data_IF_611846704160
#
_entry.id   IF_611846704160
#
_cell.length_a   1.000
_cell.length_b   1.000
_cell.length_c   1.000
_cell.angle_alpha   90.00
_cell.angle_beta   90.00
_cell.angle_gamma   90.00
#
_symmetry.space_group_name_H-M   'P 1'
#
loop_
_entity.id
_entity.type
_entity.pdbx_description
1 polymer ?
#
# COMPACT_ATOMS: atom_id res chain seq x y z
N UNK A 1 -22.65 -73.46 5.16
CA UNK A 1 -22.05 -72.51 5.38
C UNK A 1 -21.24 -71.36 4.65
N UNK A 2 -21.53 -71.36 3.20
CA UNK A 2 -20.90 -70.18 2.25
C UNK A 2 -21.13 -68.77 1.95
N UNK A 3 -22.37 -68.33 2.29
CA UNK A 3 -23.36 -67.29 2.11
C UNK A 3 -22.30 -66.20 3.30
N UNK A 4 -22.03 -66.66 4.09
CA UNK A 4 -21.80 -65.74 5.49
C UNK A 4 -19.95 -65.37 5.05
N UNK A 5 -19.11 -66.01 4.65
CA UNK A 5 -17.80 -66.08 4.28
C UNK A 5 -17.68 -64.99 3.26
N UNK A 6 -18.51 -65.13 2.49
CA UNK A 6 -18.88 -64.20 0.77
C UNK A 6 -19.12 -63.16 1.31
N UNK A 7 -19.94 -62.85 2.14
CA UNK A 7 -20.21 -61.24 2.96
C UNK A 7 -19.26 -60.54 3.65
N UNK A 8 -18.65 -61.32 4.38
CA UNK A 8 -17.32 -60.20 5.23
C UNK A 8 -16.31 -60.53 4.48
N UNK A 9 -15.79 -60.98 3.03
CA UNK A 9 -14.60 -60.57 2.19
C UNK A 9 -14.92 -59.43 1.59
N UNK A 10 -16.45 -59.46 1.25
CA UNK A 10 -17.08 -57.87 0.14
C UNK A 10 -16.96 -56.77 1.13
N UNK A 11 -17.07 -57.17 2.15
CA UNK A 11 -16.72 -55.87 3.70
C UNK A 11 -15.84 -55.31 4.15
N UNK A 12 -14.63 -56.54 3.91
CA UNK A 12 -13.21 -55.91 4.24
C UNK A 12 -12.42 -55.46 3.24
N UNK A 13 -13.11 -55.97 1.58
CA UNK A 13 -12.51 -55.38 -0.04
C UNK A 13 -13.01 -53.68 0.39
N UNK A 14 -14.86 -53.69 0.19
CA UNK A 14 -14.75 -52.02 0.92
C UNK A 14 -14.33 -50.96 2.06
N UNK A 15 -14.01 -51.98 3.24
CA UNK A 15 -12.96 -51.25 4.23
C UNK A 15 -12.01 -50.86 3.48
N UNK A 16 -10.92 -51.94 3.12
CA UNK A 16 -9.72 -51.51 2.16
C UNK A 16 -10.12 -50.34 1.19
N UNK A 17 -11.13 -50.17 0.32
CA UNK A 17 -11.08 -48.95 -0.36
C UNK A 17 -11.84 -47.66 0.18
N UNK A 18 -12.32 -47.85 1.16
CA UNK A 18 -12.52 -46.88 1.86
C UNK A 18 -11.40 -45.64 2.86
N UNK A 19 -10.40 -47.16 3.38
CA UNK A 19 -9.41 -46.20 4.04
C UNK A 19 -8.36 -45.38 2.95
N UNK A 20 -8.06 -46.27 1.69
CA UNK A 20 -8.06 -46.07 0.60
C UNK A 20 -8.37 -44.11 -0.10
N UNK A 21 -9.43 -43.96 0.18
CA UNK A 21 -9.92 -43.36 -0.24
C UNK A 21 -10.00 -41.73 0.62
N UNK A 22 -9.80 -41.76 2.18
CA UNK A 22 -9.85 -40.43 2.91
C UNK A 22 -8.51 -39.99 2.77
N UNK A 23 -7.16 -40.41 2.24
CA UNK A 23 -5.81 -40.04 2.01
C UNK A 23 -5.94 -39.06 0.77
N UNK A 24 -6.93 -39.70 -0.38
CA UNK A 24 -7.12 -39.13 -1.50
C UNK A 24 -8.01 -37.90 -1.46
N UNK A 25 -9.17 -37.86 -0.73
CA UNK A 25 -9.92 -36.96 -0.57
C UNK A 25 -8.80 -35.63 0.58
N UNK A 26 -8.09 -35.78 1.53
CA UNK A 26 -7.40 -35.24 1.89
C UNK A 26 -6.12 -34.41 1.24
N UNK A 27 -5.74 -35.47 -0.08
CA UNK A 27 -4.77 -34.54 -0.43
C UNK A 27 -5.42 -33.70 -1.99
N UNK A 28 -7.02 -34.04 -2.49
CA UNK A 28 -7.31 -33.08 -2.76
C UNK A 28 -7.85 -31.84 -2.15
N UNK A 29 -8.37 -32.21 -1.17
CA UNK A 29 -8.66 -30.92 -0.40
C UNK A 29 -6.97 -30.00 -0.45
N UNK A 30 -6.10 -30.25 -0.14
CA UNK A 30 -4.81 -29.85 -0.05
C UNK A 30 -4.53 -28.61 -1.35
N UNK A 31 -5.04 -29.48 -2.59
CA UNK A 31 -4.73 -29.16 -4.23
C UNK A 31 -5.83 -28.21 -4.46
N UNK A 32 -7.09 -28.21 -4.02
CA UNK A 32 -8.16 -27.22 -4.13
C UNK A 32 -7.38 -25.86 -3.08
N UNK A 33 -6.88 -26.16 -2.17
CA UNK A 33 -6.76 -24.81 -1.04
C UNK A 33 -5.01 -24.23 -2.05
N UNK A 34 -4.21 -24.60 -2.81
CA UNK A 34 -3.12 -24.21 -3.72
C UNK A 34 -3.54 -23.80 -4.77
N UNK A 35 -5.00 -24.46 -5.87
CA UNK A 35 -5.46 -23.78 -6.77
C UNK A 35 -5.89 -22.50 -6.11
N UNK A 36 -6.61 -22.43 -5.29
CA UNK A 36 -7.48 -21.45 -4.71
C UNK A 36 -6.43 -20.14 -4.40
N UNK A 37 -5.20 -20.37 -3.72
CA UNK A 37 -4.01 -19.14 -3.47
C UNK A 37 -3.43 -19.08 -4.82
N UNK A 38 -3.43 -20.10 -5.83
CA UNK A 38 -2.86 -19.12 -6.98
C UNK A 38 -3.87 -18.48 -7.92
N UNK A 39 -5.04 -18.92 -7.88
CA UNK A 39 -5.81 -17.93 -8.39
C UNK A 39 -6.13 -16.80 -7.92
N UNK A 40 -5.92 -16.70 -7.09
CA UNK A 40 -6.41 -15.23 -5.61
C UNK A 40 -4.24 -14.74 -6.14
N UNK A 41 -3.66 -14.89 -6.47
CA UNK A 41 -2.12 -14.58 -6.94
C UNK A 41 -2.55 -14.35 -8.20
N UNK A 42 -3.00 -15.01 -9.01
CA UNK A 42 -3.38 -14.71 -10.60
C UNK A 42 -4.29 -13.43 -10.56
N UNK A 43 -5.06 -13.90 -9.94
CA UNK A 43 -6.31 -12.28 -10.07
C UNK A 43 -5.40 -10.86 -9.67
N UNK A 44 -4.96 -10.64 -8.79
CA UNK A 44 -4.04 -9.33 -8.29
C UNK A 44 -3.09 -9.30 -9.41
N UNK A 45 -2.37 -10.40 -9.75
CA UNK A 45 -1.04 -10.28 -10.81
C UNK A 45 -1.99 -9.44 -11.59
N UNK A 46 -3.29 -9.87 -12.45
CA UNK A 46 -3.73 -9.57 -13.68
C UNK A 46 -4.38 -8.25 -13.60
N UNK A 47 -5.22 -8.05 -12.31
CA UNK A 47 -5.49 -6.58 -11.98
C UNK A 47 -4.14 -5.80 -11.62
N UNK A 48 -3.25 -5.99 -11.43
CA UNK A 48 -2.06 -4.72 -11.42
C UNK A 48 -1.55 -4.51 -12.85
N UNK A 49 -1.24 -5.60 -13.75
CA UNK A 49 -0.87 -5.79 -15.05
C UNK A 49 -2.05 -4.84 -15.78
N UNK A 50 -3.18 -4.88 -15.99
CA UNK A 50 -4.21 -4.41 -16.48
C UNK A 50 -4.57 -2.74 -16.62
N UNK A 51 -4.24 -2.24 -14.87
CA UNK A 51 -4.07 -0.68 -14.35
C UNK A 51 -3.04 -0.22 -15.01
N UNK A 52 -1.91 -1.20 -15.03
CA UNK A 52 -0.48 -0.58 -15.51
C UNK A 52 -0.74 -0.15 -17.16
N UNK A 53 -1.45 -1.38 -17.67
CA UNK A 53 -1.43 -1.06 -19.02
C UNK A 53 -1.97 0.00 -19.74
N UNK A 54 -3.51 0.05 -18.80
CA UNK A 54 -4.40 1.29 -18.99
C UNK A 54 -3.93 2.47 -18.61
N UNK A 55 -2.57 2.57 -17.89
CA UNK A 55 -2.16 3.88 -17.36
C UNK A 55 -1.05 4.13 -18.28
N UNK A 56 -0.40 3.41 -18.93
CA UNK A 56 0.58 3.01 -19.57
C UNK A 56 -0.70 4.00 -21.34
N UNK A 57 -1.24 3.32 -22.04
CA UNK A 57 -2.24 3.60 -23.03
C UNK A 57 -2.38 5.01 -22.59
N UNK A 58 -3.37 5.07 -21.59
CA UNK A 58 -3.47 7.02 -21.40
C UNK A 58 -2.17 7.74 -21.69
N UNK A 59 -1.27 7.65 -20.66
CA UNK A 59 -0.63 8.44 -21.42
C UNK A 59 0.55 8.39 -21.88
N UNK A 60 0.76 7.55 -22.90
CA UNK A 60 0.90 7.36 -24.32
C UNK A 60 0.20 8.24 -25.21
N UNK A 61 -1.52 7.93 -25.15
CA UNK A 61 -2.40 8.79 -26.24
C UNK A 61 -2.36 10.68 -25.74
N UNK A 62 -2.15 10.83 -24.20
CA UNK A 62 -2.33 11.95 -23.91
C UNK A 62 -1.23 12.86 -24.22
N UNK A 63 0.16 12.16 -24.17
CA UNK A 63 0.92 12.63 -24.96
C UNK A 63 0.72 12.87 -26.41
N UNK A 64 0.37 11.88 -27.19
CA UNK A 64 0.62 12.24 -28.43
C UNK A 64 -0.62 13.14 -28.77
N UNK A 65 -1.61 13.03 -27.96
CA UNK A 65 -2.89 14.23 -28.53
C UNK A 65 -2.91 15.79 -27.48
N UNK A 66 -2.25 15.62 -26.82
CA UNK A 66 -2.03 17.12 -25.68
C UNK A 66 -0.70 17.70 -26.05
N UNK A 67 0.24 16.94 -25.52
CA UNK A 67 1.74 17.14 -25.58
C UNK A 67 2.49 17.15 -27.21
N UNK A 68 2.07 16.87 -27.89
CA UNK A 68 2.50 16.72 -29.64
C UNK A 68 3.42 15.48 -29.97
N UNK A 69 3.55 14.60 -28.64
CA UNK A 69 5.20 13.62 -29.14
C UNK A 69 4.64 12.86 -30.36
N UNK A 70 5.25 12.72 -30.58
CA UNK A 70 5.35 11.44 -32.15
C UNK A 70 5.00 10.42 -31.91
N UNK A 71 4.64 9.39 -31.95
CA UNK A 71 3.50 8.33 -32.14
C UNK A 71 4.61 7.47 -31.89
N UNK A 72 5.77 7.71 -32.51
CA UNK A 72 7.23 6.60 -32.74
C UNK A 72 7.75 6.81 -31.24
N UNK A 73 7.92 8.05 -30.17
CA UNK A 73 8.03 8.17 -29.17
C UNK A 73 7.10 7.34 -28.25
N UNK A 74 5.91 7.09 -28.06
CA UNK A 74 4.80 7.10 -27.20
C UNK A 74 5.02 5.40 -27.54
N UNK A 75 4.99 4.93 -28.44
CA UNK A 75 4.85 3.51 -28.40
C UNK A 75 6.38 2.76 -28.22
N UNK A 76 7.17 3.80 -28.13
CA UNK A 76 9.00 3.06 -27.88
C UNK A 76 8.82 3.28 -25.95
N UNK A 77 8.08 3.72 -25.40
CA UNK A 77 7.58 4.18 -24.02
C UNK A 77 7.03 3.15 -23.70
N UNK A 78 5.93 2.70 -24.00
CA UNK A 78 4.75 1.40 -24.01
C UNK A 78 5.58 0.07 -24.32
N UNK A 79 6.71 0.06 -25.14
CA UNK A 79 7.45 -1.26 -25.37
C UNK A 79 8.62 -1.24 -24.32
N UNK A 80 9.30 -0.09 -23.67
CA UNK A 80 10.35 0.18 -22.72
C UNK A 80 9.54 -0.81 -21.45
N UNK A 81 8.00 0.11 -21.15
CA UNK A 81 7.30 -0.77 -19.74
C UNK A 81 7.03 -1.90 -19.89
N UNK A 82 6.52 -2.43 -21.24
CA UNK A 82 6.48 -4.21 -21.33
C UNK A 82 7.63 -5.17 -21.30
N UNK A 83 9.03 -4.40 -21.86
CA UNK A 83 9.79 -5.20 -22.18
C UNK A 83 10.61 -5.48 -19.92
N UNK A 84 10.16 -3.78 -19.44
CA UNK A 84 10.77 -3.84 -18.16
C UNK A 84 9.82 -4.83 -17.21
N UNK A 85 8.50 -4.80 -17.49
CA UNK A 85 7.47 -5.52 -16.87
C UNK A 85 7.67 -7.16 -17.60
N UNK A 86 7.86 -7.74 -18.22
CA UNK A 86 8.39 -8.62 -18.80
C UNK A 86 9.63 -9.28 -18.07
N UNK A 87 10.31 -8.66 -18.14
CA UNK A 87 12.03 -8.97 -17.55
C UNK A 87 10.93 -9.06 -16.10
N UNK A 88 10.75 -8.28 -15.36
CA UNK A 88 10.60 -8.39 -13.41
C UNK A 88 9.41 -9.38 -13.46
N UNK A 89 9.11 -10.12 -14.18
CA UNK A 89 7.94 -11.18 -14.18
C UNK A 89 8.99 -12.48 -14.26
N UNK A 90 9.88 -12.54 -15.19
CA UNK A 90 10.74 -13.62 -15.49
C UNK A 90 11.97 -13.88 -14.49
N UNK A 91 12.19 -12.47 -13.69
CA UNK A 91 13.11 -12.54 -12.70
C UNK A 91 12.72 -12.82 -11.22
N UNK A 92 11.26 -12.50 -11.00
CA UNK A 92 10.85 -13.00 -9.96
C UNK A 92 10.95 -14.44 -8.50
N UNK A 93 11.06 -15.17 -9.73
CA UNK A 93 11.47 -17.00 -9.18
C UNK A 93 12.67 -16.62 -8.68
N UNK A 94 13.83 -16.23 -9.27
CA UNK A 94 15.19 -15.71 -9.44
C UNK A 94 15.25 -14.83 -7.85
N UNK A 95 14.77 -14.12 -7.82
CA UNK A 95 14.79 -12.92 -6.52
C UNK A 95 13.63 -13.07 -5.63
N UNK A 96 13.38 -14.39 -5.74
CA UNK A 96 12.42 -14.91 -4.38
C UNK A 96 14.02 -16.08 -4.02
N UNK A 97 13.72 -16.89 -4.74
CA UNK A 97 14.81 -18.24 -4.31
C UNK A 97 16.08 -17.74 -4.20
N UNK A 98 16.72 -16.44 -4.66
CA UNK A 98 18.14 -15.66 -4.05
C UNK A 98 17.62 -14.79 -2.69
N UNK A 99 16.57 -14.50 -2.71
CA UNK A 99 15.94 -13.93 -1.06
C UNK A 99 16.05 -14.31 -0.32
N UNK A 100 15.59 -16.20 -0.44
CA UNK A 100 14.85 -17.09 0.41
C UNK A 100 16.78 -17.51 0.96
N UNK A 101 17.31 -18.13 -0.05
CA UNK A 101 18.55 -18.59 0.21
C UNK A 101 19.90 -17.67 0.92
N UNK A 102 19.52 -15.85 0.63
CA UNK A 102 20.15 -15.03 1.83
C UNK A 102 20.25 -14.83 2.83
N UNK A 103 18.26 -14.78 3.35
CA UNK A 103 17.94 -14.67 4.32
C UNK A 103 18.22 -15.99 4.78
N UNK A 104 18.62 -17.20 4.61
CA UNK A 104 18.64 -18.86 5.04
C UNK A 104 19.95 -18.24 5.65
N UNK A 105 20.84 -18.04 4.54
CA UNK A 105 22.13 -18.06 4.76
C UNK A 105 22.89 -17.11 6.13
N UNK A 106 22.11 -15.61 6.09
CA UNK A 106 22.07 -15.06 6.84
C UNK A 106 21.75 -15.58 8.27
N UNK A 107 20.99 -15.57 8.54
CA UNK A 107 20.63 -16.83 9.44
C UNK A 107 20.72 -18.35 10.31
N UNK A 108 21.46 -18.96 8.62
CA UNK A 108 22.49 -19.99 9.57
C UNK A 108 24.04 -19.43 10.23
N UNK A 109 24.13 -18.29 9.27
CA UNK A 109 25.43 -17.79 9.97
C UNK A 109 25.07 -16.51 11.22
N UNK A 110 24.08 -16.25 11.45
CA UNK A 110 24.20 -16.07 12.94
C UNK A 110 23.76 -16.64 14.01
N UNK A 111 22.81 -17.66 13.53
CA UNK A 111 22.97 -19.20 14.30
C UNK A 111 24.35 -19.87 14.85
N UNK A 112 25.27 -19.46 14.13
CA UNK A 112 26.73 -20.10 13.87
C UNK A 112 27.32 -19.00 15.06
N UNK A 113 27.37 -18.28 14.96
CA UNK A 113 28.23 -17.14 16.46
C UNK A 113 27.19 -16.83 17.38
N UNK A 114 26.16 -17.64 17.41
CA UNK A 114 25.28 -17.70 18.92
C UNK A 114 24.58 -18.53 19.00
N UNK A 115 25.61 -19.70 19.91
CA UNK A 115 25.96 -21.13 20.21
C UNK A 115 24.08 -21.26 20.88
N UNK A 116 23.20 -21.65 19.84
CA UNK A 116 21.85 -21.89 20.97
C UNK A 116 21.15 -22.89 19.78
N UNK A 117 21.76 -23.92 20.48
CA UNK A 117 21.45 -25.40 19.75
C UNK A 117 20.34 -26.17 20.55
N UNK A 118 19.17 -26.18 20.26
CA UNK A 118 17.82 -26.35 21.12
C UNK A 118 17.18 -25.12 21.83
N UNK A 119 16.03 -25.60 21.13
CA UNK A 119 14.69 -24.56 21.32
C UNK A 119 14.40 -23.57 22.67
N UNK A 120 14.45 -22.42 22.49
CA UNK A 120 14.06 -21.69 23.67
C UNK A 120 12.92 -20.39 22.93
N UNK A 121 12.01 -20.42 22.41
CA UNK A 121 10.96 -18.98 22.73
C UNK A 121 9.35 -19.45 22.12
N UNK A 122 8.97 -20.92 21.92
CA UNK A 122 7.14 -21.90 21.76
C UNK A 122 6.80 -21.98 22.71
N UNK A 123 7.65 -22.25 24.01
CA UNK A 123 6.93 -23.71 25.08
C UNK A 123 6.21 -22.78 25.90
N UNK A 124 5.72 -21.68 25.35
CA UNK A 124 4.82 -20.84 26.80
C UNK A 124 3.52 -20.00 26.03
N UNK A 125 3.05 -20.39 25.13
CA UNK A 125 1.40 -20.36 25.72
C UNK A 125 0.71 -19.55 26.07
N UNK A 126 0.81 -18.40 25.77
CA UNK A 126 0.02 -16.84 25.98
C UNK A 126 0.52 -16.07 24.92
N UNK A 127 0.64 -15.86 23.64
CA UNK A 127 0.02 -14.85 22.82
C UNK A 127 -1.52 -14.43 23.19
N UNK A 128 -0.91 -13.47 23.83
CA UNK A 128 -2.60 -12.72 24.17
C UNK A 128 -2.76 -11.50 23.09
N UNK A 129 -3.70 -12.08 22.07
CA UNK A 129 -3.88 -11.13 21.06
C UNK A 129 -3.85 -9.65 21.19
N UNK A 130 -3.60 -8.77 20.81
CA UNK A 130 -3.79 -7.25 20.98
C UNK A 130 -5.18 -7.25 20.11
N UNK A 131 -6.00 -7.42 20.62
CA UNK A 131 -7.81 -7.03 20.58
C UNK A 131 -8.38 -5.70 20.96
N UNK A 132 -8.50 -5.00 19.40
CA UNK A 132 -8.76 -3.48 19.83
C UNK A 132 -8.19 -2.65 20.33
N UNK A 133 -7.64 -1.76 19.19
CA UNK A 133 -7.49 -0.04 19.19
C UNK A 133 -7.30 0.13 20.33
N UNK A 134 -5.90 0.28 20.57
CA UNK A 134 -4.78 0.94 21.71
C UNK A 134 -3.92 2.14 21.17
N UNK A 135 -4.70 3.40 20.99
CA UNK A 135 -3.03 4.12 20.85
C UNK A 135 -2.35 4.29 21.96
N UNK A 136 -0.90 3.92 21.37
CA UNK A 136 0.67 3.75 22.18
C UNK A 136 0.64 4.68 22.32
N UNK A 137 0.80 5.81 23.01
CA UNK A 137 1.23 7.59 23.46
C UNK A 137 2.51 7.30 24.28
N UNK A 138 3.16 6.52 23.95
CA UNK A 138 4.62 6.62 24.81
C UNK A 138 5.41 5.23 24.34
N UNK A 139 6.73 4.89 24.22
CA UNK A 139 7.60 4.36 23.48
C UNK A 139 7.43 2.50 24.28
N UNK A 140 6.97 2.04 23.74
CA UNK A 140 6.68 0.63 24.12
C UNK A 140 7.78 -0.44 24.07
N UNK A 141 7.87 -1.07 24.92
CA UNK A 141 9.62 -2.08 24.64
C UNK A 141 8.97 -2.85 24.37
N UNK A 142 9.24 -4.13 23.48
CA UNK A 142 8.82 -5.46 23.04
C UNK A 142 9.95 -6.18 22.97
N UNK A 143 10.30 -7.30 23.43
CA UNK A 143 11.57 -8.42 23.11
C UNK A 143 11.22 -8.80 21.95
N UNK A 144 12.36 -8.72 20.79
CA UNK A 144 11.91 -9.14 19.68
C UNK A 144 13.56 -10.35 20.05
N UNK A 145 13.45 -11.36 18.36
CA UNK A 145 14.42 -12.56 18.50
C UNK A 145 15.98 -11.69 18.27
N UNK A 146 17.12 -11.93 19.11
CA UNK A 146 18.04 -10.78 19.23
C UNK A 146 18.40 -9.24 19.34
N UNK A 147 17.03 -9.02 19.91
CA UNK A 147 17.53 -7.27 20.31
C UNK A 147 15.81 -7.13 21.37
N UNK A 148 16.19 -5.68 21.80
CA UNK A 148 14.83 -5.09 22.57
C UNK A 148 14.41 -4.54 21.29
N UNK A 149 12.93 -4.48 21.28
CA UNK A 149 12.13 -3.50 19.88
C UNK A 149 11.65 -2.71 20.24
N UNK A 150 12.17 -1.55 20.23
CA UNK A 150 11.33 -0.21 20.35
C UNK A 150 10.14 0.16 19.91
N UNK A 151 8.69 -0.13 19.98
CA UNK A 151 7.68 0.25 19.51
C UNK A 151 7.97 1.91 19.80
N UNK A 152 8.35 2.42 18.37
CA UNK A 152 8.10 3.96 18.12
C UNK A 152 7.49 4.16 16.71
N UNK A 153 6.49 5.05 17.10
CA UNK A 153 6.13 5.54 15.98
C UNK A 153 7.14 6.43 14.96
N UNK A 154 6.99 5.50 13.47
CA UNK A 154 7.95 5.74 12.39
C UNK A 154 7.86 7.48 12.25
N UNK A 155 8.40 8.32 13.24
CA UNK A 155 8.50 9.98 13.00
C UNK A 155 6.93 10.48 13.55
N UNK A 156 7.20 12.03 13.59
CA UNK A 156 6.43 13.07 14.13
C UNK A 156 5.41 12.70 13.12
N UNK A 157 4.46 12.38 13.80
CA UNK A 157 3.07 12.55 12.44
C UNK A 157 2.88 14.07 12.87
N UNK A 158 2.77 15.14 11.80
CA UNK A 158 1.86 15.85 11.51
C UNK A 158 0.12 15.72 11.64
N UNK A 159 -0.03 16.41 13.11
CA UNK A 159 -1.43 17.13 13.83
C UNK A 159 -2.13 17.66 12.43
N UNK A 160 -2.62 17.81 10.83
CA UNK A 160 -2.94 18.43 10.68
C UNK A 160 -4.46 18.97 11.16
N UNK A 161 -4.69 20.65 10.88
CA UNK A 161 -6.45 20.34 11.13
C UNK A 161 -7.18 20.13 10.04
N UNK A 162 -8.02 19.12 10.70
CA UNK A 162 -8.95 18.12 9.99
C UNK A 162 -9.95 20.23 10.24
N UNK A 163 -10.36 20.02 9.17
CA UNK A 163 -11.37 21.08 8.98
C UNK A 163 -12.69 20.13 8.58
N UNK A 164 -13.96 20.45 8.72
CA UNK A 164 -15.27 20.41 7.90
C UNK A 164 -15.21 21.39 6.90
N UNK A 165 -15.81 20.38 5.72
CA UNK A 165 -16.39 21.75 4.81
C UNK A 165 -17.75 21.38 4.75
N UNK A 166 -17.85 22.78 4.19
CA UNK A 166 -19.64 22.75 3.76
C UNK A 166 -20.84 22.14 3.77
N UNK A 167 -19.89 20.84 2.58
CA UNK A 167 -20.63 19.67 2.22
C UNK A 167 -20.66 18.62 3.33
N UNK A 168 -19.57 18.92 4.62
CA UNK A 168 -19.56 18.12 5.76
C UNK A 168 -18.91 16.99 5.38
N UNK A 169 -18.22 16.46 4.59
CA UNK A 169 -16.84 16.21 4.49
C UNK A 169 -15.74 16.44 5.24
N UNK A 170 -14.73 15.55 5.57
CA UNK A 170 -13.50 15.99 6.63
C UNK A 170 -12.53 15.50 5.61
N UNK A 171 -11.72 16.79 5.18
CA UNK A 171 -10.28 16.70 4.31
C UNK A 171 -9.53 17.76 5.13
N UNK A 172 -8.31 17.05 4.81
CA UNK A 172 -7.00 17.46 5.33
C UNK A 172 -6.72 18.92 4.36
N UNK A 173 -7.13 19.78 5.58
CA UNK A 173 -6.35 21.39 4.74
C UNK A 173 -4.90 21.35 5.14
N UNK A 174 -4.34 21.47 3.61
CA UNK A 174 -2.75 22.04 3.77
C UNK A 174 -2.51 23.26 4.45
N UNK A 175 -2.24 22.86 5.43
CA UNK A 175 -1.84 24.12 6.09
C UNK A 175 -0.67 25.08 5.89
N UNK A 176 -0.41 25.73 5.43
CA UNK A 176 0.28 26.99 5.33
C UNK A 176 0.70 27.40 3.96
N UNK A 177 -0.48 28.05 3.15
CA UNK A 177 -0.64 29.04 2.24
C UNK A 177 -1.36 30.17 3.15
N UNK A 178 -1.63 31.03 3.56
CA UNK A 178 -3.00 31.92 3.50
C UNK A 178 -3.60 32.10 2.62
N UNK A 179 -4.56 31.55 2.60
CA UNK A 179 -5.63 31.86 1.24
C UNK A 179 -5.43 32.66 0.54
N UNK A 180 -5.32 33.45 -0.40
CA UNK A 180 -4.91 34.32 -1.03
C UNK A 180 -5.68 35.34 -0.98
N UNK A 181 -5.93 36.28 -0.06
CA UNK A 181 -6.57 37.58 0.30
C UNK A 181 -6.23 38.44 -1.18
N UNK A 182 -7.36 38.28 -2.02
CA UNK A 182 -7.18 39.20 -3.49
C UNK A 182 -8.34 40.72 -3.12
N UNK A 183 -7.72 41.47 -3.34
CA UNK A 183 -8.60 42.73 -3.22
C UNK A 183 -8.32 43.52 -3.95
N UNK A 184 -9.62 43.28 -5.07
CA UNK A 184 -9.61 44.25 -6.15
C UNK A 184 -10.50 45.66 -6.38
N UNK A 185 -9.69 46.52 -5.97
CA UNK A 185 -10.42 48.02 -6.21
C UNK A 185 -10.31 48.60 -7.85
N UNK A 186 -11.60 49.07 -7.87
CA UNK A 186 -11.79 49.92 -9.33
C UNK A 186 -11.65 50.85 -8.59
N UNK A 187 -10.90 52.16 -9.38
CA UNK A 187 -10.61 53.41 -9.11
C UNK A 187 -11.25 53.88 -10.48
N UNK A 188 -11.87 54.80 -10.50
CA UNK A 188 -12.66 55.61 -11.51
C UNK A 188 -12.77 57.02 -11.55
N UNK A 189 -11.44 57.34 -12.07
CA UNK A 189 -11.15 59.19 -11.78
C UNK A 189 -11.07 59.91 -12.86
N UNK A 190 -11.79 61.16 -13.14
CA UNK A 190 -11.76 61.89 -14.27
C UNK A 190 -10.95 62.74 -14.60
N UNK A 191 -9.70 62.82 -13.52
CA UNK A 191 -8.54 64.02 -13.76
C UNK A 191 -7.20 62.71 -13.07
N UNK A 192 -6.39 62.34 -13.82
CA UNK A 192 -5.25 61.27 -13.74
C UNK A 192 -4.05 62.60 -12.85
N UNK A 193 -3.95 63.94 -12.69
CA UNK A 193 -3.26 64.79 -11.56
C UNK A 193 -3.82 64.22 -10.12
N UNK A 194 -5.07 64.55 -9.67
CA UNK A 194 -5.73 64.29 -8.80
C UNK A 194 -5.12 62.83 -8.15
N UNK A 195 -5.53 61.71 -9.21
CA UNK A 195 -4.78 60.38 -9.16
C UNK A 195 -3.23 60.48 -8.40
N UNK A 196 -2.67 60.87 -9.33
CA UNK A 196 -1.22 61.14 -8.55
C UNK A 196 -0.71 61.30 -6.98
N UNK A 197 -1.80 62.58 -6.79
CA UNK A 197 -1.64 63.39 -5.04
C UNK A 197 -2.84 62.67 -4.66
N UNK A 198 -3.68 62.21 -4.69
CA UNK A 198 -4.07 60.70 -3.86
C UNK A 198 -3.44 59.00 -3.81
N UNK A 199 -2.73 58.66 -4.34
CA UNK A 199 -2.02 57.32 -5.08
C UNK A 199 -1.69 57.36 -3.30
N UNK A 200 -0.92 58.17 -3.07
CA UNK A 200 -0.43 57.19 -1.46
C UNK A 200 -1.58 57.43 -0.03
N UNK A 201 -2.87 58.25 -0.35
CA UNK A 201 -4.03 57.85 0.42
C UNK A 201 -4.62 56.36 -0.11
N UNK A 202 -4.79 56.22 -1.25
CA UNK A 202 -5.30 54.70 -1.65
C UNK A 202 -4.51 53.82 -1.11
N UNK A 203 -3.21 53.82 -1.42
CA UNK A 203 -2.25 52.36 -0.88
C UNK A 203 -2.42 52.44 0.67
N UNK A 204 -2.47 53.40 1.49
CA UNK A 204 -2.30 53.36 3.06
C UNK A 204 -4.03 52.70 2.98
N UNK A 205 -5.30 53.12 2.27
CA UNK A 205 -6.19 52.34 2.60
C UNK A 205 -6.26 51.00 2.49
N UNK A 206 -5.80 50.86 0.91
CA UNK A 206 -5.59 49.11 0.60
C UNK A 206 -4.53 48.26 1.81
N UNK A 207 -3.92 48.92 1.81
CA UNK A 207 -2.73 48.15 3.09
C UNK A 207 -3.83 47.52 4.63
N UNK A 208 -4.62 48.81 5.16
CA UNK A 208 -5.19 49.02 5.88
C UNK A 208 -6.58 47.73 5.93
N UNK A 209 -7.05 47.86 4.34
CA UNK A 209 -7.80 46.88 4.02
C UNK A 209 -7.64 44.90 4.33
N UNK A 210 -5.81 44.95 3.55
CA UNK A 210 -5.00 44.02 3.66
C UNK A 210 -5.28 43.92 4.92
N UNK A 211 -4.29 44.48 6.19
CA UNK A 211 -4.30 44.20 7.16
C UNK A 211 -5.30 43.57 7.79
N UNK A 212 -6.55 44.13 7.38
CA UNK A 212 -8.60 43.88 8.07
C UNK A 212 -8.78 42.22 7.74
N UNK A 213 -8.01 41.60 7.04
CA UNK A 213 -8.80 40.38 6.49
C UNK A 213 -7.85 39.80 6.29
N UNK A 214 -6.52 39.58 7.04
CA UNK A 214 -5.48 39.07 7.32
C UNK A 214 -5.75 39.31 9.31
N UNK A 215 -6.54 40.13 10.17
CA UNK A 215 -6.99 39.50 11.57
C UNK A 215 -7.73 39.22 11.64
N UNK A 216 -9.44 39.27 10.38
CA UNK A 216 -10.45 38.45 10.88
C UNK A 216 -10.64 36.91 10.57
N UNK A 217 -9.36 36.31 10.44
CA UNK A 217 -9.19 34.91 9.85
C UNK A 217 -9.32 33.92 11.19
#
# INVERSE_FOLDING_TARGET
>A
MGRAAMERDDLAELEARLDGAVPVTAAFEQELTRLSQTMLFTGREVGSLSSALGSGLRRAFDGVVFDGMRLSDALGQVAESLSRSVYAVAMRPVQNALGGALAEGINGLLSGVMGFAKGGAFAQGRVTPFAQGGVVSSPTVFPMRGGIGLMGEAGPEAILPLARGADGRLGVQAGGGARPVSVVMNITTPDVKGFERSQSQIAAQAARALARGQRNR
#
